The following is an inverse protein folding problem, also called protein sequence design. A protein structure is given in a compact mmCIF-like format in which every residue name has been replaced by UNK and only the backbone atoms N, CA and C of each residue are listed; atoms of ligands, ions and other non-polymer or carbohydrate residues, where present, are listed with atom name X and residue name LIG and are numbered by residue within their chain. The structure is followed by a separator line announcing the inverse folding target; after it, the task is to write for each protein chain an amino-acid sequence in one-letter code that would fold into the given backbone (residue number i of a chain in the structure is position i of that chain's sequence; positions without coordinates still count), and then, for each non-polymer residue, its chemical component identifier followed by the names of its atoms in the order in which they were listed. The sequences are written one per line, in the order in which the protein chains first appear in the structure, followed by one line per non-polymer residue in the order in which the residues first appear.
data_IF_187358086946
#
_entry.id   IF_187358086946
#
_cell.length_a   1.000
_cell.length_b   1.000
_cell.length_c   1.000
_cell.angle_alpha   90.00
_cell.angle_beta   90.00
_cell.angle_gamma   90.00
#
_symmetry.space_group_name_H-M   'P 1'
#
loop_
_entity.id
_entity.type
_entity.pdbx_description
1 polymer ?
#
# COMPACT_ATOMS: atom_id res chain seq x y z
N UNK A 1 -7.18 45.14 0.38
CA UNK A 1 -7.78 44.88 -1.07
C UNK A 1 -6.85 43.09 -0.87
N UNK A 2 -7.18 42.45 -0.83
CA UNK A 2 -7.30 40.65 -0.87
C UNK A 2 -6.40 40.62 -1.87
N UNK A 3 -4.34 40.39 -1.74
CA UNK A 3 -3.70 40.57 -2.97
C UNK A 3 -3.61 38.53 -3.13
N UNK A 4 -4.48 38.86 -4.77
CA UNK A 4 -4.60 37.30 -4.93
C UNK A 4 -3.28 36.52 -5.17
N UNK A 5 -2.17 37.59 -5.42
CA UNK A 5 -0.91 36.26 -5.74
C UNK A 5 -0.37 36.13 -4.08
N UNK A 6 -0.35 36.52 -3.17
CA UNK A 6 -0.18 36.61 -2.01
C UNK A 6 -0.98 35.15 -1.41
N UNK A 7 -2.30 35.34 -1.66
CA UNK A 7 -2.95 34.18 -0.94
C UNK A 7 -2.36 32.47 -1.82
N UNK A 8 -2.42 32.80 -3.17
CA UNK A 8 -1.70 31.47 -4.11
C UNK A 8 -0.20 30.95 -3.52
N UNK A 9 0.45 31.99 -2.93
CA UNK A 9 1.76 31.90 -2.73
C UNK A 9 1.55 30.69 -1.24
N UNK A 10 0.79 31.46 -0.21
CA UNK A 10 0.29 30.91 1.29
C UNK A 10 -0.62 29.48 0.50
N UNK A 11 -1.05 29.47 -0.17
CA UNK A 11 -1.96 28.32 -0.53
C UNK A 11 -0.98 27.07 -1.35
N UNK A 12 0.60 27.67 -2.02
CA UNK A 12 1.57 26.79 -2.30
C UNK A 12 2.08 26.00 -1.35
N UNK A 13 2.28 27.19 -0.32
CA UNK A 13 3.26 26.59 1.13
C UNK A 13 2.19 25.45 1.50
N UNK A 14 0.90 25.74 1.60
CA UNK A 14 -0.08 24.67 2.23
C UNK A 14 -0.08 23.43 1.74
N UNK A 15 0.06 23.33 0.42
CA UNK A 15 0.07 22.19 -0.59
C UNK A 15 1.71 21.10 -0.52
N UNK A 16 2.61 21.98 -0.12
CA UNK A 16 3.80 21.42 0.40
C UNK A 16 3.48 20.52 1.52
N UNK A 17 2.76 20.87 2.39
CA UNK A 17 2.59 19.81 3.40
C UNK A 17 2.23 18.93 2.92
N UNK A 18 0.80 18.61 2.67
CA UNK A 18 0.50 17.28 1.54
C UNK A 18 1.25 16.60 0.96
N UNK A 19 2.15 17.37 -0.22
CA UNK A 19 3.14 17.11 -0.73
C UNK A 19 4.34 15.88 -0.39
N UNK A 20 5.23 16.85 0.99
CA UNK A 20 5.83 16.05 1.98
C UNK A 20 5.59 15.07 2.74
N UNK A 21 4.30 14.71 3.03
CA UNK A 21 3.58 13.77 3.63
C UNK A 21 3.30 12.52 2.84
N UNK A 22 3.34 12.53 1.76
CA UNK A 22 2.73 11.41 1.06
C UNK A 22 4.00 10.57 0.82
N UNK A 23 5.40 10.75 0.74
CA UNK A 23 6.17 9.27 0.85
C UNK A 23 5.76 8.47 1.99
N UNK A 24 5.40 9.05 3.67
CA UNK A 24 5.45 8.63 4.28
C UNK A 24 3.85 7.68 4.02
N UNK A 25 2.76 8.45 3.56
CA UNK A 25 1.65 7.98 3.41
C UNK A 25 1.85 6.62 2.38
N UNK A 26 2.56 6.59 1.66
CA UNK A 26 2.27 5.55 0.55
C UNK A 26 3.11 4.16 0.99
N UNK A 27 4.08 4.57 1.88
CA UNK A 27 4.73 3.36 3.06
C UNK A 27 3.41 2.65 3.69
N UNK A 28 2.83 3.29 4.15
CA UNK A 28 1.62 2.82 4.62
C UNK A 28 0.80 2.40 4.19
N UNK A 29 0.27 3.01 2.72
CA UNK A 29 -0.46 2.60 1.80
C UNK A 29 -0.08 1.21 1.21
N UNK A 30 1.06 0.78 0.98
CA UNK A 30 1.50 -0.50 0.61
C UNK A 30 1.95 -1.23 1.66
N UNK A 31 2.23 -1.26 2.66
CA UNK A 31 1.93 -2.30 4.08
C UNK A 31 0.71 -2.96 4.32
N UNK A 32 -0.51 -1.75 4.84
CA UNK A 32 -1.94 -2.28 4.39
C UNK A 32 -2.53 -2.80 3.28
N UNK A 33 -2.02 -2.25 2.02
CA UNK A 33 -2.57 -3.04 1.19
C UNK A 33 -2.05 -4.69 0.67
N UNK A 34 -0.86 -4.58 1.14
CA UNK A 34 -0.05 -6.00 0.60
C UNK A 34 -0.73 -6.79 0.64
N UNK A 35 -1.76 -7.50 1.03
CA UNK A 35 -2.60 -8.77 0.96
C UNK A 35 -3.65 -8.52 -0.43
N UNK A 36 -3.46 -7.45 -1.12
CA UNK A 36 -4.80 -7.21 -1.91
C UNK A 36 -3.98 -7.67 -3.22
N UNK A 37 -3.34 -9.06 -3.71
CA UNK A 37 -2.16 -9.15 -4.86
C UNK A 37 -2.88 -8.65 -6.11
N UNK A 38 -4.10 -8.15 -6.64
CA UNK A 38 -4.52 -7.54 -7.40
C UNK A 38 -4.76 -5.77 -7.61
N UNK A 39 -3.95 -5.46 -6.63
CA UNK A 39 -4.68 -3.99 -6.43
C UNK A 39 -3.53 -3.01 -7.43
N UNK A 40 -4.34 -2.41 -8.41
CA UNK A 40 -3.64 -1.21 -9.17
C UNK A 40 -3.89 -0.04 -8.39
N UNK A 41 -3.33 0.86 -7.90
CA UNK A 41 -3.71 1.87 -7.10
C UNK A 41 -4.13 3.07 -8.19
N UNK A 42 -3.74 3.49 -9.16
CA UNK A 42 -4.16 4.09 -10.50
C UNK A 42 -5.56 3.93 -10.78
N UNK A 43 -5.50 2.68 -11.13
CA UNK A 43 -6.73 2.22 -11.12
C UNK A 43 -8.37 2.15 -10.15
N UNK A 44 -7.78 2.05 -8.98
CA UNK A 44 -8.97 2.22 -7.87
C UNK A 44 -9.12 3.72 -7.85
N UNK A 45 -10.47 4.00 -7.24
CA UNK A 45 -11.50 5.13 -7.19
C UNK A 45 -10.73 5.43 -5.85
N UNK A 46 -10.64 4.51 -4.99
CA UNK A 46 -10.60 4.93 -3.44
C UNK A 46 -8.95 4.80 -3.19
N UNK A 47 -8.11 4.54 -4.00
CA UNK A 47 -7.13 5.40 -4.03
C UNK A 47 -6.72 7.13 -4.14
N UNK A 48 -8.00 7.26 -5.40
CA UNK A 48 -7.92 8.54 -5.71
C UNK A 48 -8.61 9.40 -4.73
N UNK A 49 -9.40 9.29 -3.56
CA UNK A 49 -9.80 9.31 -2.83
C UNK A 49 -8.75 9.41 -1.58
N UNK A 50 -8.38 8.66 -1.48
CA UNK A 50 -7.02 8.51 -0.51
C UNK A 50 -5.79 9.65 -0.47
N UNK A 51 -5.49 9.71 -2.58
CA UNK A 51 -4.73 10.56 -2.51
C UNK A 51 -5.30 11.74 -1.86
N UNK A 52 -6.13 12.60 -2.40
CA UNK A 52 -6.68 13.83 -2.14
C UNK A 52 -6.99 13.73 -1.05
N UNK A 53 -6.95 12.50 0.78
CA UNK A 53 -7.62 13.07 1.85
C UNK A 53 -5.63 13.24 2.28
N UNK A 54 -4.74 12.40 1.89
CA UNK A 54 -3.49 12.66 2.04
C UNK A 54 -2.51 14.35 1.53
N UNK A 55 -3.01 14.35 0.47
CA UNK A 55 -3.19 15.35 0.15
C UNK A 55 -3.27 17.20 0.87
N UNK A 56 -4.45 17.11 0.73
CA UNK A 56 -5.48 18.58 0.90
C UNK A 56 -5.74 18.46 2.58
N UNK A 57 -5.71 17.14 2.98
CA UNK A 57 -5.82 16.89 5.23
C UNK A 57 -4.71 18.06 5.51
N UNK A 58 -3.42 17.92 5.34
CA UNK A 58 -2.19 18.46 6.05
C UNK A 58 -1.94 19.79 5.77
N UNK A 59 -2.93 19.74 4.01
CA UNK A 59 -2.48 21.12 3.57
C UNK A 59 -3.24 21.97 4.22
N UNK A 60 -4.71 21.91 4.37
CA UNK A 60 -5.68 22.44 5.60
C UNK A 60 -5.44 22.75 6.36
N UNK A 61 -4.85 21.81 7.40
CA UNK A 61 -4.78 22.02 8.88
C UNK A 61 -3.46 22.53 8.72
N UNK A 62 -2.88 22.76 8.29
CA UNK A 62 -1.61 23.44 7.90
C UNK A 62 -1.84 25.36 7.23
N UNK A 63 -2.40 25.64 6.84
CA UNK A 63 -3.12 26.64 6.47
C UNK A 63 -3.95 27.69 7.52
N UNK A 64 -4.49 26.62 7.96
CA UNK A 64 -5.53 27.03 9.22
C UNK A 64 -4.40 27.52 10.23
N UNK A 65 -3.47 26.67 10.43
CA UNK A 65 -2.49 27.03 11.41
C UNK A 65 -1.29 28.33 11.45
N UNK A 66 -0.59 28.39 9.78
CA UNK A 66 0.04 29.74 9.61
C UNK A 66 -0.92 31.07 9.23
N UNK A 67 -2.54 30.92 9.29
CA UNK A 67 -3.12 31.89 9.24
C UNK A 67 -4.22 32.46 10.04
N UNK A 68 -4.08 31.72 11.34
CA UNK A 68 -4.83 31.49 12.29
C UNK A 68 -6.29 31.51 12.22
N UNK A 69 -6.69 30.49 11.34
CA UNK A 69 -7.87 30.51 11.20
C UNK A 69 -8.50 31.83 9.91
N UNK A 70 -7.50 31.78 9.04
CA UNK A 70 -7.41 33.19 8.14
C UNK A 70 -8.21 34.79 8.46
N UNK A 71 -7.69 34.83 9.89
CA UNK A 71 -7.23 36.27 10.34
C UNK A 71 -6.12 36.55 10.68
N UNK A 72 -5.04 36.47 9.68
CA UNK A 72 -3.98 36.61 9.68
C UNK A 72 -3.28 35.87 8.07
N UNK A 73 -2.86 37.35 7.40
CA UNK A 73 -1.78 37.52 6.01
C UNK A 73 -0.40 36.60 7.17
N UNK A 74 0.42 35.28 6.61
CA UNK A 74 1.21 35.10 7.30
C UNK A 74 2.43 36.17 6.15
N UNK A 75 3.43 36.30 6.03
CA UNK A 75 4.92 36.56 5.08
C UNK A 75 5.09 35.81 4.70
N UNK A 76 4.93 36.16 3.58
CA UNK A 76 5.75 35.01 2.25
C UNK A 76 7.14 35.19 2.31
N UNK A 77 7.49 34.25 3.04
CA UNK A 77 9.40 34.64 3.11
C UNK A 77 9.79 32.82 3.33
N UNK A 78 10.79 32.99 3.00
CA UNK A 78 11.41 31.49 2.68
C UNK A 78 10.92 30.46 4.17
N UNK A 79 10.74 31.17 5.35
CA UNK A 79 10.38 30.27 6.52
C UNK A 79 9.24 29.78 6.56
N UNK A 80 8.08 30.40 5.81
CA UNK A 80 7.02 29.98 5.50
C UNK A 80 7.17 28.60 4.82
N UNK A 81 7.80 28.29 3.63
CA UNK A 81 7.78 27.43 2.96
C UNK A 81 8.89 26.18 3.63
N UNK A 82 9.53 26.47 4.49
CA UNK A 82 10.14 25.78 5.63
C UNK A 82 9.42 24.98 6.40
N UNK A 83 9.00 26.10 7.19
CA UNK A 83 7.59 24.98 7.83
C UNK A 83 6.47 24.88 7.26
N UNK A 84 6.42 24.35 6.54
CA UNK A 84 5.48 23.62 5.22
C UNK A 84 5.97 22.12 5.36
N UNK A 85 7.23 22.11 4.79
CA UNK A 85 8.38 21.12 4.43
C UNK A 85 8.10 20.34 5.99
N UNK A 86 8.87 20.84 7.07
CA UNK A 86 8.58 20.02 8.16
C UNK A 86 7.22 19.61 8.60
N UNK A 87 6.00 20.36 9.00
CA UNK A 87 5.08 20.24 8.77
C UNK A 87 4.20 18.69 8.30
N UNK A 88 4.83 18.56 7.05
CA UNK A 88 4.67 17.39 5.93
C UNK A 88 5.20 16.09 6.54
N UNK A 89 6.57 16.20 6.48
CA UNK A 89 7.51 15.80 6.76
C UNK A 89 6.86 14.41 8.36
N UNK A 90 6.31 16.04 9.56
CA UNK A 90 6.26 15.62 10.84
C UNK A 90 4.66 15.24 10.97
N UNK A 91 3.76 15.46 9.83
CA UNK A 91 2.34 15.64 9.72
C UNK A 91 1.50 14.19 10.87
N UNK A 92 2.77 12.98 10.51
CA UNK A 92 1.79 11.77 11.45
C UNK A 92 2.51 11.76 12.57
N UNK A 93 3.60 12.00 13.09
CA UNK A 93 3.80 12.80 14.30
C UNK A 93 3.08 13.51 15.11
N UNK A 94 2.85 14.59 14.50
CA UNK A 94 1.90 15.71 14.59
C UNK A 94 0.29 14.64 15.46
N UNK A 95 -0.39 14.45 14.45
CA UNK A 95 -1.25 13.69 14.44
C UNK A 95 -1.85 12.60 15.74
N UNK A 96 -0.35 11.82 15.92
CA UNK A 96 -0.25 11.16 17.13
C UNK A 96 0.12 12.02 18.61
N UNK A 97 0.79 12.74 18.25
CA UNK A 97 1.25 13.74 19.38
C UNK A 97 -0.29 13.98 20.37
N UNK A 98 -0.44 13.80 21.74
CA UNK A 98 -1.95 14.09 22.22
C UNK A 98 -1.89 15.38 22.44
N UNK A 99 -1.86 16.49 21.76
CA UNK A 99 -1.85 18.06 21.81
C UNK A 99 -3.21 18.07 22.51
N UNK A 100 -2.65 18.45 23.79
CA UNK A 100 -3.51 19.26 24.97
C UNK A 100 -3.59 20.76 24.38
N UNK A 101 -3.52 21.19 23.31
CA UNK A 101 -3.79 22.60 23.06
C UNK A 101 -5.38 22.81 22.82
N UNK A 102 -5.95 23.47 23.42
CA UNK A 102 -6.98 24.57 23.37
C UNK A 102 -7.35 25.49 22.46
N UNK A 103 -6.70 25.21 21.37
CA UNK A 103 -6.78 25.68 19.94
C UNK A 103 -7.63 24.74 19.14
N UNK A 104 -7.79 23.61 19.45
CA UNK A 104 -8.67 22.61 18.13
C UNK A 104 -9.40 21.73 19.70
N UNK A 105 -10.36 21.49 20.16
CA UNK A 105 -11.48 20.60 20.18
C UNK A 105 -11.88 19.77 19.64
N UNK A 106 -11.89 19.76 18.42
CA UNK A 106 -12.15 18.45 17.57
C UNK A 106 -10.88 17.88 17.25
N UNK A 107 -11.71 16.29 17.02
CA UNK A 107 -10.82 14.75 16.99
C UNK A 107 -10.08 14.93 15.69
N UNK A 108 -9.32 15.70 15.34
CA UNK A 108 -8.50 15.85 13.89
C UNK A 108 -8.18 14.76 13.20
N UNK A 109 -7.63 13.84 14.41
CA UNK A 109 -6.86 12.45 14.40
C UNK A 109 -8.36 11.66 13.96
N UNK A 110 -9.21 11.83 14.82
CA UNK A 110 -10.22 11.09 14.39
C UNK A 110 -11.00 11.01 12.87
N UNK A 111 -11.08 12.41 12.85
CA UNK A 111 -11.35 12.79 11.38
C UNK A 111 -10.68 12.08 10.10
N UNK A 112 -9.40 12.36 10.36
CA UNK A 112 -8.48 12.04 9.49
C UNK A 112 -8.42 10.63 9.49
N UNK A 113 -8.45 9.74 10.51
CA UNK A 113 -8.67 8.48 10.13
C UNK A 113 -9.87 7.81 9.72
N UNK A 114 -11.39 8.66 9.71
CA UNK A 114 -12.39 7.81 9.35
C UNK A 114 -12.20 8.74 7.69
N UNK A 115 -12.01 9.68 6.99
CA UNK A 115 -11.29 9.83 5.82
C UNK A 115 -10.81 8.78 5.17
N UNK A 116 -9.56 8.55 6.16
CA UNK A 116 -8.49 7.20 5.29
C UNK A 116 -9.08 6.20 5.15
N UNK A 117 -10.14 5.63 6.12
CA UNK A 117 -10.93 4.18 6.48
C UNK A 117 -11.45 4.32 5.24
N UNK A 118 -12.30 5.50 4.68
CA UNK A 118 -13.25 5.14 3.44
C UNK A 118 -12.57 4.93 2.00
N UNK A 119 -11.38 5.77 1.93
CA UNK A 119 -10.36 5.56 0.87
C UNK A 119 -10.06 3.54 0.78
N UNK A 120 -9.51 3.42 1.86
CA UNK A 120 -9.43 1.85 2.35
C UNK A 120 -10.41 1.00 2.24
N UNK A 121 -11.76 0.92 2.50
CA UNK A 121 -13.08 0.32 2.39
C UNK A 121 -13.30 0.28 0.95
N UNK A 122 -12.89 1.34 0.16
CA UNK A 122 -13.16 1.47 -1.57
C UNK A 122 -12.62 0.55 -2.06
N UNK A 123 -10.98 0.56 -1.16
CA UNK A 123 -9.95 -0.62 -2.56
C UNK A 123 -10.32 -1.58 -2.09
N UNK A 124 -10.35 -1.96 -0.74
CA UNK A 124 -11.09 -3.65 -0.38
C UNK A 124 -12.25 -3.81 -0.91
N UNK A 125 -13.33 -3.02 -1.44
CA UNK A 125 -14.31 -4.09 -1.77
C UNK A 125 -14.15 -4.25 -3.32
N UNK A 126 -13.59 -3.56 -3.81
CA UNK A 126 -12.77 -4.07 -5.19
C UNK A 126 -11.86 -5.47 -5.07
N UNK A 127 -11.01 -4.76 -4.26
CA UNK A 127 -10.01 -6.10 -4.73
C UNK A 127 -10.12 -7.48 -3.76
N UNK A 128 -10.95 -7.29 -2.66
CA UNK A 128 -11.14 -8.31 -1.58
C UNK A 128 -11.56 -9.75 -1.98
N UNK A 129 -12.61 -9.37 -2.69
CA UNK A 129 -13.66 -10.22 -3.63
C UNK A 129 -12.56 -11.20 -4.16
N UNK A 130 -11.62 -10.41 -5.51
CA UNK A 130 -10.94 -10.89 -6.32
C UNK A 130 -9.74 -11.71 -5.89
N UNK A 131 -9.25 -11.32 -4.79
CA UNK A 131 -7.78 -11.51 -3.94
C UNK A 131 -8.55 -12.89 -3.24
N UNK A 132 -9.24 -12.74 -2.72
CA UNK A 132 -9.84 -13.90 -1.68
C UNK A 132 -10.67 -15.43 -2.75
N UNK A 133 -10.69 -15.15 -3.80
CA UNK A 133 -11.50 -16.27 -4.87
C UNK A 133 -10.03 -16.38 -5.68
N UNK A 134 -9.34 -16.18 -6.02
CA UNK A 134 -7.57 -16.30 -6.21
C UNK A 134 -7.57 -17.20 -5.43
N UNK A 135 -6.84 -16.88 -4.01
CA UNK A 135 -6.51 -17.45 -3.29
C UNK A 135 -7.30 -19.14 -2.74
N UNK A 136 -8.62 -19.24 -2.86
CA UNK A 136 -9.48 -19.87 -2.72
C UNK A 136 -9.10 -21.27 -3.92
N UNK A 137 -9.32 -20.60 -4.59
CA UNK A 137 -9.12 -21.36 -6.27
C UNK A 137 -7.51 -22.08 -6.73
N UNK A 138 -6.50 -21.43 -6.00
CA UNK A 138 -5.29 -21.51 -5.90
C UNK A 138 -4.66 -22.75 -4.48
N UNK A 139 -6.09 -22.23 -3.77
CA UNK A 139 -5.64 -23.88 -2.73
C UNK A 139 -6.12 -24.99 -3.09
N UNK A 140 -7.18 -24.81 -3.85
CA UNK A 140 -7.83 -25.86 -4.49
C UNK A 140 -6.88 -26.64 -5.60
N UNK A 141 -6.08 -26.52 -6.40
CA UNK A 141 -5.19 -26.59 -7.14
C UNK A 141 -3.84 -26.89 -6.61
N UNK A 142 -3.17 -26.27 -5.19
CA UNK A 142 -2.94 -26.99 -4.86
C UNK A 142 -3.29 -28.92 -3.86
N UNK A 143 -4.15 -28.65 -3.99
CA UNK A 143 -4.74 -29.87 -3.08
C UNK A 143 -5.07 -31.04 -4.68
N UNK A 144 -5.02 -30.69 -5.82
CA UNK A 144 -5.32 -31.57 -6.39
C UNK A 144 -4.49 -32.17 -6.70
N UNK A 145 -3.34 -32.55 -6.26
CA UNK A 145 -2.31 -33.79 -6.80
C UNK A 145 -1.57 -33.75 -7.49
N UNK A 146 -1.82 -32.80 -8.59
CA UNK A 146 -0.76 -32.43 -9.94
C UNK A 146 0.03 -31.15 -9.48
N UNK A 147 0.27 -30.81 -8.17
CA UNK A 147 0.85 -29.72 -8.15
C UNK A 147 2.40 -29.98 -7.23
N UNK A 148 3.81 -29.97 -7.65
CA UNK A 148 4.59 -29.45 -7.04
C UNK A 148 4.99 -28.66 -6.05
N UNK A 149 4.47 -29.10 -4.92
CA UNK A 149 4.56 -28.42 -3.89
C UNK A 149 6.45 -27.87 -3.34
N UNK A 150 7.23 -29.39 -3.53
CA UNK A 150 8.50 -28.97 -3.70
C UNK A 150 9.15 -28.21 -4.47
N UNK A 151 9.36 -27.98 -5.51
CA UNK A 151 9.72 -27.22 -6.71
C UNK A 151 9.55 -25.98 -6.27
N UNK A 152 7.94 -25.61 -6.18
CA UNK A 152 7.49 -24.19 -5.96
C UNK A 152 7.50 -23.66 -4.65
N UNK A 153 8.34 -24.09 -3.36
CA UNK A 153 9.08 -23.69 -2.28
C UNK A 153 10.26 -23.32 -2.46
N UNK A 154 10.98 -24.07 -3.17
CA UNK A 154 12.03 -24.44 -3.26
C UNK A 154 12.78 -22.92 -4.13
N UNK A 155 11.62 -22.48 -5.21
CA UNK A 155 11.42 -21.35 -6.28
C UNK A 155 11.16 -20.44 -5.33
N UNK A 156 10.40 -20.16 -4.50
CA UNK A 156 9.89 -19.26 -3.30
C UNK A 156 10.99 -19.09 -2.44
N UNK A 157 11.90 -19.63 -1.91
CA UNK A 157 13.21 -19.49 -1.42
C UNK A 157 14.34 -19.10 -1.87
N UNK A 158 14.48 -19.44 -3.13
CA UNK A 158 15.57 -18.76 -4.26
C UNK A 158 14.41 -16.90 -4.43
N UNK A 159 13.68 -17.02 -4.53
CA UNK A 159 12.97 -15.38 -4.71
C UNK A 159 13.14 -14.45 -3.69
N UNK A 160 13.27 -15.28 -2.34
CA UNK A 160 13.59 -14.48 -1.31
C UNK A 160 14.77 -14.36 -1.01
N UNK A 161 15.84 -15.33 -1.14
CA UNK A 161 17.13 -15.14 -1.39
C UNK A 161 17.91 -14.07 -2.05
N UNK A 162 17.39 -13.88 -3.49
CA UNK A 162 17.49 -12.95 -4.16
C UNK A 162 16.98 -11.99 -4.36
N UNK A 163 15.65 -11.81 -3.15
CA UNK A 163 14.85 -10.08 -3.31
C UNK A 163 16.09 -9.04 -2.40
N UNK A 164 16.39 -7.65 -3.06
CA UNK A 164 17.49 -7.21 -2.79
C UNK A 164 16.23 -6.04 -2.09
N UNK A 165 15.34 -6.29 -2.23
CA UNK A 165 14.17 -4.68 -1.48
C UNK A 165 13.33 -5.32 -0.11
N UNK A 166 13.67 -7.08 0.13
CA UNK A 166 13.71 -6.93 1.57
C UNK A 166 14.86 -6.86 2.43
N UNK A 167 14.54 -6.03 3.65
CA UNK A 167 15.46 -6.05 4.58
C UNK A 167 15.90 -7.27 5.19
N UNK A 168 16.66 -7.21 6.23
CA UNK A 168 17.58 -8.63 6.08
C UNK A 168 16.53 -9.46 7.67
N UNK A 169 15.67 -8.81 8.33
CA UNK A 169 14.97 -9.11 9.69
C UNK A 169 13.74 -9.90 8.46
N UNK A 170 12.83 -9.12 7.32
CA UNK A 170 11.74 -9.48 6.64
C UNK A 170 12.01 -10.86 5.63
N UNK A 171 13.86 -10.79 5.37
CA UNK A 171 14.29 -12.22 4.56
C UNK A 171 14.34 -13.17 5.41
N UNK A 172 14.96 -13.12 6.60
CA UNK A 172 15.17 -13.93 7.75
C UNK A 172 13.77 -14.98 8.06
N UNK A 173 12.62 -13.82 8.50
CA UNK A 173 11.38 -14.24 8.73
C UNK A 173 10.70 -15.26 8.25
N UNK A 174 11.02 -14.86 6.44
CA UNK A 174 10.29 -15.26 4.92
C UNK A 174 10.94 -16.86 5.19
N UNK A 175 12.54 -16.79 5.33
CA UNK A 175 13.15 -18.18 4.79
C UNK A 175 12.72 -19.11 5.76
N UNK A 176 12.66 -18.66 7.41
CA UNK A 176 12.65 -19.58 8.09
C UNK A 176 10.90 -20.16 8.04
N UNK A 177 10.13 -19.27 7.78
CA UNK A 177 8.88 -19.54 7.35
C UNK A 177 8.65 -20.76 6.01
N UNK A 178 9.72 -20.35 5.48
CA UNK A 178 9.27 -21.62 4.11
C UNK A 178 10.27 -22.60 4.72
N UNK A 179 11.23 -22.61 5.24
CA UNK A 179 12.18 -24.08 5.58
C UNK A 179 11.23 -24.87 6.81
N UNK A 180 10.27 -23.93 7.50
CA UNK A 180 9.21 -24.34 8.34
C UNK A 180 8.71 -25.54 7.40
N UNK A 181 7.81 -24.76 6.77
CA UNK A 181 6.92 -24.73 6.06
C UNK A 181 7.48 -26.56 4.87
N UNK A 182 8.72 -27.19 4.45
CA UNK A 182 9.27 -28.19 4.17
C UNK A 182 8.78 -29.30 5.17
N UNK A 183 9.09 -29.10 6.33
CA UNK A 183 8.86 -30.22 7.22
C UNK A 183 7.41 -30.51 7.44
N UNK A 184 6.79 -29.77 7.05
CA UNK A 184 5.19 -29.75 8.01
C UNK A 184 4.13 -31.18 6.92
N UNK A 185 3.25 -31.44 7.09
CA UNK A 185 2.27 -32.39 6.39
C UNK A 185 1.14 -31.66 5.22
N UNK A 186 1.38 -31.94 4.20
CA UNK A 186 1.20 -31.40 2.50
C UNK A 186 0.15 -30.25 2.92
N UNK A 187 -1.22 -30.89 3.86
CA UNK A 187 -2.50 -29.82 4.59
C UNK A 187 -1.80 -28.81 5.00
N UNK A 188 -0.99 -28.76 5.89
CA UNK A 188 -0.39 -27.64 6.21
C UNK A 188 0.69 -26.53 5.00
N UNK A 189 1.38 -27.58 4.84
CA UNK A 189 2.26 -27.04 3.41
C UNK A 189 1.15 -26.22 2.39
N UNK A 190 0.22 -26.42 2.51
CA UNK A 190 -0.37 -25.69 1.22
C UNK A 190 -1.16 -24.41 2.33
N UNK A 191 -1.40 -24.20 3.36
CA UNK A 191 -1.76 -23.39 4.18
C UNK A 191 -0.44 -22.19 4.19
N UNK A 192 0.31 -22.76 4.29
CA UNK A 192 1.55 -21.64 4.35
C UNK A 192 2.01 -21.09 3.23
N UNK A 193 1.72 -21.84 2.10
CA UNK A 193 2.02 -21.24 0.58
C UNK A 193 1.36 -20.31 0.74
N UNK A 194 -0.27 -20.26 0.72
CA UNK A 194 -1.42 -19.75 0.25
C UNK A 194 -0.88 -18.64 1.44
N UNK A 195 -0.43 -18.32 2.18
CA UNK A 195 -0.12 -17.20 3.10
C UNK A 195 1.10 -16.57 2.49
N UNK A 196 2.25 -17.09 2.34
CA UNK A 196 3.66 -17.02 1.59
C UNK A 196 2.74 -16.33 0.40
N UNK A 197 2.24 -16.60 -0.69
CA UNK A 197 2.01 -16.26 -1.89
C UNK A 197 1.75 -14.51 -1.22
N UNK A 198 1.34 -14.15 -0.64
CA UNK A 198 0.68 -12.53 -0.28
C UNK A 198 2.20 -11.62 -0.42
N UNK A 199 3.25 -12.54 -0.44
CA UNK A 199 4.69 -12.09 0.19
C UNK A 199 5.55 -11.70 -1.30
N UNK A 200 4.86 -12.36 -2.28
CA UNK A 200 5.39 -12.17 -3.64
C UNK A 200 4.58 -10.74 -4.43
N UNK A 201 5.88 -10.81 -5.08
CA UNK A 201 5.34 -9.20 -6.10
C UNK A 201 4.24 -9.28 -7.21
N UNK A 202 3.33 -8.62 -7.28
CA UNK A 202 2.02 -8.86 -8.37
C UNK A 202 2.71 -9.18 -9.84
N UNK A 203 3.99 -8.90 -10.33
CA UNK A 203 4.35 -9.01 -11.29
C UNK A 203 5.45 -10.31 -11.70
N UNK A 204 5.62 -10.99 -10.82
CA UNK A 204 6.19 -12.18 -9.73
C UNK A 204 5.41 -13.18 -9.62
N UNK A 205 3.77 -13.39 -9.48
CA UNK A 205 3.05 -14.37 -9.49
C UNK A 205 3.09 -14.95 -10.30
N UNK A 206 2.82 -14.98 -11.41
CA UNK A 206 2.86 -15.70 -12.42
C UNK A 206 3.96 -17.16 -12.94
N UNK A 207 5.08 -16.33 -12.72
CA UNK A 207 6.23 -17.44 -12.71
C UNK A 207 6.24 -18.21 -11.68
N UNK A 208 5.78 -18.16 -10.64
CA UNK A 208 5.56 -18.42 -8.79
C UNK A 208 4.59 -19.70 -9.52
N UNK A 209 3.42 -19.41 -10.22
CA UNK A 209 2.04 -20.63 -10.41
C UNK A 209 2.79 -21.64 -11.01
N UNK A 210 3.60 -21.09 -11.90
CA UNK A 210 4.07 -22.07 -13.13
C UNK A 210 5.19 -23.25 -12.29
N UNK A 211 5.85 -22.96 -11.31
CA UNK A 211 6.49 -23.44 -10.59
C UNK A 211 5.99 -24.24 -9.81
N UNK A 212 4.54 -24.58 -9.50
CA UNK A 212 3.74 -24.88 -8.78
C UNK A 212 3.11 -26.07 -9.27
N UNK A 213 3.34 -25.80 -10.95
CA UNK A 213 2.46 -26.51 -12.02
C UNK A 213 1.11 -26.72 -11.74
N UNK A 214 0.38 -25.26 -11.30
CA UNK A 214 -0.56 -24.30 -12.03
C UNK A 214 -1.59 -24.68 -13.31
N UNK A 215 -2.97 -24.83 -12.78
CA UNK A 215 -3.47 -24.95 -14.32
C UNK A 215 -3.52 -23.96 -15.18
N UNK A 216 -3.45 -23.96 -16.83
CA UNK A 216 -3.54 -23.24 -17.17
C UNK A 216 -5.06 -21.89 -17.22
N UNK A 217 -5.98 -22.71 -16.62
CA UNK A 217 -7.07 -21.65 -16.17
C UNK A 217 -6.85 -20.47 -15.56
N UNK A 218 -6.09 -20.86 -14.58
CA UNK A 218 -6.19 -20.20 -12.89
C UNK A 218 -5.37 -18.87 -13.90
N UNK A 219 -4.40 -19.22 -14.86
CA UNK A 219 -3.57 -18.20 -15.61
C UNK A 219 -4.59 -17.09 -16.42
N UNK A 220 -5.49 -17.95 -17.07
CA UNK A 220 -6.23 -17.45 -18.07
C UNK A 220 -7.40 -16.62 -17.21
N UNK A 221 -7.60 -16.29 -15.86
CA UNK A 221 -9.05 -16.05 -15.36
C UNK A 221 -8.15 -14.51 -14.59
N UNK A 222 -6.63 -14.56 -13.94
CA UNK A 222 -6.14 -13.88 -13.45
C UNK A 222 -5.04 -12.83 -13.70
N UNK A 223 -4.52 -13.31 -15.10
CA UNK A 223 -2.91 -12.90 -15.61
C UNK A 223 -3.35 -13.10 -16.98
N UNK A 224 -4.64 -12.47 -17.49
CA UNK A 224 -4.94 -12.51 -19.05
C UNK A 224 -3.98 -12.24 -20.13
N UNK A 225 -3.27 -10.82 -19.64
CA UNK A 225 -2.23 -10.17 -20.37
C UNK A 225 -0.80 -10.93 -20.56
N UNK A 226 -0.55 -11.87 -19.67
CA UNK A 226 1.33 -12.38 -19.18
C UNK A 226 0.78 -13.79 -19.92
N UNK A 227 -0.24 -14.26 -20.14
CA UNK A 227 -0.56 -15.60 -21.27
C UNK A 227 -0.45 -15.22 -22.43
N UNK A 228 -0.22 -14.04 -23.20
CA UNK A 228 -0.27 -13.69 -24.68
C UNK A 228 0.98 -14.01 -24.56
N UNK A 229 1.92 -13.49 -24.15
CA UNK A 229 3.73 -13.58 -23.90
C UNK A 229 4.33 -14.62 -23.82
N UNK A 230 3.82 -15.81 -23.37
CA UNK A 230 4.08 -17.42 -22.72
C UNK A 230 4.09 -18.28 -24.11
N UNK A 231 2.74 -17.56 -25.28
CA UNK A 231 2.49 -18.51 -26.54
C UNK A 231 3.53 -18.36 -27.25
N UNK A 232 4.81 -19.00 -28.03
CA UNK A 232 5.54 -18.75 -28.93
C UNK A 232 4.76 -18.31 -30.09
N UNK A 233 5.16 -17.24 -31.41
CA UNK A 233 4.17 -17.43 -32.36
C UNK A 233 3.89 -18.76 -32.58
N UNK A 234 2.82 -18.77 -33.67
CA UNK A 234 2.59 -19.80 -34.54
C UNK A 234 3.05 -19.43 -35.61
#
# INVERSE_FOLDING_TARGET
MSDPMGWLLIGIAALLTGVFNLPIALQELKTTCRGLLFFEPLKSPGFWLWLVVQLLFPSTIFLIWVTNFFTITPAINFELFFKAIVAGVGFTAFLNARIESDFLKLDIKGLYTYLIRIGYRLIAAQETKRTSKFLQQFRQELSSGSTDLMNGLQWLRIYVEVDILLDSQAKESLLTAINQTLGEPREKQIDAVVSLIKEVRQQDLPDLLVQFGCSEILFQQYFPRQMKKLKPPK
#
